data_IF_841634905769
#
_entry.id   IF_841634905769
#
_cell.length_a   1.000
_cell.length_b   1.000
_cell.length_c   1.000
_cell.angle_alpha   90.00
_cell.angle_beta   90.00
_cell.angle_gamma   90.00
#
_symmetry.space_group_name_H-M   'P 1'
#
loop_
_entity.id
_entity.type
_entity.pdbx_description
1 polymer ?
#
# COMPACT_ATOMS: atom_id res chain seq x y z
N UNK A 1 8.32 6.49 59.33
CA UNK A 1 9.68 7.04 58.53
C UNK A 1 9.51 6.68 57.12
N UNK A 2 9.52 7.36 56.08
CA UNK A 2 9.74 7.01 55.04
C UNK A 2 10.57 5.92 54.22
N UNK A 3 10.71 6.50 53.11
CA UNK A 3 12.19 5.76 51.92
C UNK A 3 12.18 4.28 51.32
N UNK A 4 11.86 3.11 51.02
CA UNK A 4 12.31 3.36 49.54
C UNK A 4 13.23 3.19 49.08
N UNK A 5 13.83 2.23 48.29
CA UNK A 5 14.99 1.92 47.32
C UNK A 5 15.60 0.22 47.30
N UNK A 6 16.17 -0.44 46.52
CA UNK A 6 15.85 -0.28 44.73
C UNK A 6 16.44 -1.81 44.86
N UNK A 7 15.68 -1.97 43.44
CA UNK A 7 16.61 -3.37 42.44
C UNK A 7 16.85 -4.41 42.79
N UNK A 8 16.96 -5.50 42.12
CA UNK A 8 17.35 -6.19 40.45
C UNK A 8 17.26 -7.51 40.43
N UNK A 9 16.23 -7.73 39.31
CA UNK A 9 16.36 -8.71 38.37
C UNK A 9 17.42 -9.62 38.88
N UNK A 10 17.47 -11.56 38.79
CA UNK A 10 17.60 -12.29 37.35
C UNK A 10 17.20 -13.53 37.88
N UNK A 11 16.08 -14.28 37.87
CA UNK A 11 15.31 -15.38 37.99
C UNK A 11 14.97 -15.65 36.47
N UNK A 12 15.81 -15.57 35.58
CA UNK A 12 16.08 -15.90 33.59
C UNK A 12 16.78 -17.47 34.28
N UNK A 13 16.12 -18.70 35.05
CA UNK A 13 15.84 -19.98 34.48
C UNK A 13 14.76 -20.84 35.20
N UNK A 14 13.83 -20.49 34.53
CA UNK A 14 12.82 -21.88 34.49
C UNK A 14 11.66 -22.08 33.08
N UNK A 15 12.59 -21.73 32.17
CA UNK A 15 11.76 -22.67 30.66
C UNK A 15 12.23 -24.02 30.65
N UNK A 16 11.25 -24.57 30.88
CA UNK A 16 10.90 -26.19 30.56
C UNK A 16 9.78 -26.78 31.36
N UNK A 17 8.89 -27.38 30.63
CA UNK A 17 7.86 -28.88 30.57
C UNK A 17 6.77 -28.42 31.70
N UNK A 18 6.11 -27.11 31.16
CA UNK A 18 4.81 -27.45 30.97
C UNK A 18 3.86 -26.75 29.62
N UNK A 19 3.36 -27.25 28.85
CA UNK A 19 2.12 -26.45 28.22
C UNK A 19 2.82 -26.70 26.75
N UNK A 20 3.80 -27.88 26.39
CA UNK A 20 2.96 -28.73 24.53
C UNK A 20 1.23 -29.10 24.59
N UNK A 21 0.54 -28.30 25.15
CA UNK A 21 -1.06 -28.90 24.76
C UNK A 21 -1.05 -28.59 23.00
N UNK A 22 -1.07 -29.63 22.25
CA UNK A 22 -1.53 -29.68 21.30
C UNK A 22 -2.91 -29.16 21.10
N UNK A 23 -3.22 -27.89 21.47
CA UNK A 23 -4.32 -27.21 20.74
C UNK A 23 -4.16 -26.86 19.07
N UNK A 24 -4.96 -27.63 18.54
CA UNK A 24 -5.01 -28.15 17.08
C UNK A 24 -6.19 -26.57 16.81
N UNK A 25 -5.43 -25.83 16.77
CA UNK A 25 -6.39 -24.54 16.54
C UNK A 25 -6.53 -25.00 14.64
N UNK A 26 -7.61 -24.94 14.39
CA UNK A 26 -8.79 -25.43 13.05
C UNK A 26 -8.12 -23.69 12.62
N UNK A 27 -6.67 -23.82 11.66
CA UNK A 27 -6.82 -22.70 10.93
C UNK A 27 -7.91 -22.25 10.54
N UNK A 28 -8.65 -20.92 10.78
CA UNK A 28 -9.41 -20.37 10.25
C UNK A 28 -8.90 -20.45 8.49
N UNK A 29 -9.58 -21.04 7.38
CA UNK A 29 -10.01 -20.85 6.45
C UNK A 29 -8.85 -19.72 5.52
N UNK A 30 -7.83 -20.28 4.86
CA UNK A 30 -7.42 -18.88 4.58
C UNK A 30 -8.44 -17.88 3.49
N UNK A 31 -8.74 -16.87 3.56
CA UNK A 31 -9.97 -16.24 3.29
C UNK A 31 -9.32 -16.52 1.33
N UNK A 32 -10.22 -16.97 0.99
CA UNK A 32 -9.92 -17.35 -0.51
C UNK A 32 -9.61 -15.79 -1.42
N UNK A 33 -8.34 -15.82 -1.77
CA UNK A 33 -8.24 -14.28 -2.84
C UNK A 33 -9.55 -14.53 -3.89
N UNK A 34 -9.71 -13.04 -3.18
CA UNK A 34 -10.71 -12.31 -4.35
C UNK A 34 -10.13 -12.79 -5.77
N UNK A 35 -11.20 -13.69 -7.10
CA UNK A 35 -10.63 -13.12 -8.32
C UNK A 35 -10.23 -11.56 -8.13
N UNK A 36 -8.70 -11.73 -8.79
CA UNK A 36 -8.26 -10.21 -9.21
C UNK A 36 -9.25 -10.16 -9.70
N UNK A 37 -9.93 -8.46 -10.11
CA UNK A 37 -10.91 -8.35 -10.84
C UNK A 37 -9.81 -7.83 -12.36
N UNK A 38 -9.99 -8.44 -13.31
CA UNK A 38 -9.46 -8.80 -14.83
C UNK A 38 -9.03 -6.79 -14.78
N UNK A 39 -7.68 -7.07 -14.60
CA UNK A 39 -7.46 -5.61 -15.03
C UNK A 39 -7.22 -5.49 -16.25
N UNK A 40 -7.75 -3.88 -16.94
CA UNK A 40 -7.16 -3.78 -18.36
C UNK A 40 -6.30 -3.96 -19.10
N UNK A 41 -6.40 -4.67 -19.76
CA UNK A 41 -5.12 -4.60 -21.41
C UNK A 41 -4.97 -3.24 -21.33
N UNK A 42 -3.14 -2.25 -21.18
CA UNK A 42 -3.10 -1.67 -21.21
C UNK A 42 -2.68 -1.28 -23.06
N UNK A 43 -2.53 -0.59 -23.78
CA UNK A 43 -2.30 -0.39 -24.88
C UNK A 43 -1.25 -0.16 -25.46
N UNK A 44 -0.72 -0.89 -26.46
CA UNK A 44 0.97 -0.76 -26.89
C UNK A 44 1.01 0.53 -26.72
N UNK A 45 2.67 0.80 -26.46
CA UNK A 45 3.01 2.04 -26.49
C UNK A 45 3.10 2.85 -25.17
N UNK A 46 3.96 4.39 -24.85
CA UNK A 46 3.98 4.73 -23.35
C UNK A 46 2.25 5.08 -22.77
N UNK A 47 2.62 4.71 -21.35
CA UNK A 47 1.53 4.70 -20.77
C UNK A 47 0.96 6.64 -20.45
N UNK A 48 -0.35 6.55 -20.83
CA UNK A 48 -0.89 7.67 -20.61
C UNK A 48 -1.50 7.98 -19.72
N UNK A 49 -1.85 9.30 -19.11
CA UNK A 49 -2.22 9.61 -18.22
C UNK A 49 -3.73 8.74 -17.86
N UNK A 50 -4.57 8.80 -19.18
CA UNK A 50 -6.06 8.06 -18.83
C UNK A 50 -5.92 6.69 -19.12
N UNK A 51 -4.33 6.07 -19.19
CA UNK A 51 -3.75 4.76 -19.03
C UNK A 51 -3.92 4.19 -18.24
N UNK A 52 -3.02 5.25 -16.78
CA UNK A 52 -2.58 5.38 -15.60
C UNK A 52 -4.34 5.00 -14.56
N UNK A 53 -5.13 6.14 -14.52
CA UNK A 53 -6.48 6.21 -14.29
C UNK A 53 -6.84 4.83 -14.66
N UNK A 54 -7.03 4.28 -15.94
CA UNK A 54 -8.00 2.85 -16.28
C UNK A 54 -7.20 1.76 -15.27
N UNK A 55 -6.08 1.74 -14.89
CA UNK A 55 -5.48 0.42 -13.81
C UNK A 55 -6.28 1.01 -12.99
N UNK A 56 -6.98 2.31 -12.26
CA UNK A 56 -8.13 2.14 -10.91
C UNK A 56 -9.12 2.16 -11.12
N UNK A 57 -10.16 1.69 -12.24
CA UNK A 57 -11.07 1.14 -12.68
C UNK A 57 -11.62 0.26 -11.21
N UNK A 58 -12.74 0.15 -11.09
CA UNK A 58 -13.40 -0.53 -10.06
C UNK A 58 -13.50 0.04 -8.86
N UNK A 59 -12.47 0.75 -8.52
CA UNK A 59 -12.50 1.71 -7.15
C UNK A 59 -13.65 3.15 -7.45
N UNK A 60 -13.60 3.36 -6.31
CA UNK A 60 -14.22 4.43 -6.08
C UNK A 60 -13.92 5.94 -6.56
N UNK A 61 -14.39 6.67 -7.33
CA UNK A 61 -14.33 7.83 -8.14
C UNK A 61 -13.08 8.51 -7.33
N UNK A 62 -12.88 8.79 -5.82
CA UNK A 62 -12.17 9.29 -4.94
C UNK A 62 -10.85 8.90 -5.28
N UNK A 63 -10.80 7.11 -5.88
CA UNK A 63 -9.21 7.21 -5.94
C UNK A 63 -8.89 7.31 -7.30
N UNK A 64 -9.31 7.49 -8.60
CA UNK A 64 -8.85 8.19 -9.56
C UNK A 64 -7.58 9.50 -9.72
N UNK A 65 -7.92 10.26 -8.74
CA UNK A 65 -6.90 11.77 -8.89
C UNK A 65 -5.51 11.21 -8.74
N UNK A 66 -5.18 10.01 -7.58
CA UNK A 66 -3.81 9.21 -6.84
C UNK A 66 -3.89 8.59 -8.87
N UNK A 67 -3.72 8.07 -9.53
CA UNK A 67 -3.06 7.51 -10.90
C UNK A 67 -3.36 9.14 -11.06
N UNK A 68 -3.64 9.73 -11.23
CA UNK A 68 -3.16 11.25 -12.15
C UNK A 68 -1.89 12.15 -11.52
N UNK A 69 -1.83 11.73 -10.36
CA UNK A 69 -0.75 12.94 -9.73
C UNK A 69 0.11 11.73 -9.55
N UNK A 70 0.31 10.27 -9.67
CA UNK A 70 1.34 9.56 -9.55
C UNK A 70 1.92 9.45 -10.92
N UNK A 71 1.19 9.33 -11.93
CA UNK A 71 1.44 9.78 -13.34
C UNK A 71 2.55 11.04 -13.43
N UNK A 72 1.58 12.36 -12.86
CA UNK A 72 2.67 13.29 -13.29
C UNK A 72 3.63 13.19 -12.40
N UNK A 73 3.85 12.77 -11.03
CA UNK A 73 5.41 12.75 -10.78
C UNK A 73 6.45 11.52 -11.45
N UNK A 74 5.80 10.56 -12.02
CA UNK A 74 6.67 9.87 -12.51
C UNK A 74 6.84 10.72 -13.91
N UNK A 75 6.16 11.19 -14.62
CA UNK A 75 6.99 11.85 -15.75
C UNK A 75 8.26 12.51 -15.62
N UNK A 76 7.75 13.35 -14.13
CA UNK A 76 8.96 14.33 -13.65
C UNK A 76 9.90 13.60 -13.72
N UNK A 77 10.07 12.45 -13.07
CA UNK A 77 11.28 11.37 -12.34
C UNK A 77 11.79 10.54 -13.84
N UNK A 78 10.91 10.32 -14.67
CA UNK A 78 12.00 10.37 -16.09
C UNK A 78 12.43 10.99 -16.44
N UNK A 79 11.97 12.56 -16.83
CA UNK A 79 12.36 13.60 -17.31
C UNK A 79 13.71 13.65 -16.55
N UNK A 80 14.03 13.94 -15.35
CA UNK A 80 15.07 13.93 -14.39
C UNK A 80 16.28 12.54 -14.85
N UNK A 81 15.68 11.39 -15.83
CA UNK A 81 16.59 10.68 -15.57
C UNK A 81 17.05 9.71 -14.30
N UNK A 82 15.80 9.47 -13.29
CA UNK A 82 15.65 9.02 -12.28
C UNK A 82 15.50 7.33 -12.09
N UNK A 83 14.07 7.47 -13.41
CA UNK A 83 13.73 6.21 -13.49
C UNK A 83 13.46 6.24 -15.47
N UNK A 84 13.53 4.72 -15.58
CA UNK A 84 13.40 4.28 -17.02
C UNK A 84 12.49 4.02 -17.40
N UNK A 85 11.70 4.07 -18.29
CA UNK A 85 9.83 3.77 -18.62
C UNK A 85 8.74 3.54 -17.50
N UNK A 86 8.10 3.09 -18.42
CA UNK A 86 6.29 3.37 -17.39
C UNK A 86 6.12 2.23 -16.19
N UNK A 87 7.08 1.07 -16.66
CA UNK A 87 7.02 -0.11 -15.85
C UNK A 87 6.80 -0.05 -14.49
N UNK A 88 7.67 0.56 -13.55
CA UNK A 88 7.55 0.82 -12.23
C UNK A 88 6.03 1.45 -11.77
N UNK A 89 5.69 2.50 -12.69
CA UNK A 89 4.33 3.04 -12.54
C UNK A 89 3.57 2.80 -12.83
N UNK A 90 3.54 1.45 -13.86
CA UNK A 90 2.76 0.47 -14.03
C UNK A 90 2.70 -0.97 -12.61
N UNK A 91 3.05 -1.19 -12.26
CA UNK A 91 3.33 -2.18 -11.15
C UNK A 91 3.13 -1.42 -10.09
N UNK A 92 3.45 -0.05 -9.81
CA UNK A 92 2.80 0.78 -8.32
C UNK A 92 1.14 0.90 -8.05
N UNK A 93 0.80 1.60 -9.47
CA UNK A 93 -0.13 1.47 -9.70
C UNK A 93 -1.25 0.31 -9.27
N UNK A 94 -1.07 -1.01 -10.12
CA UNK A 94 -1.33 -2.25 -9.73
C UNK A 94 -1.39 -2.71 -7.97
N UNK A 95 -0.74 -2.72 -7.60
CA UNK A 95 0.06 -2.54 -5.99
C UNK A 95 -0.97 -1.95 -5.22
N UNK A 96 -0.90 -0.78 -5.52
CA UNK A 96 -2.19 0.19 -4.58
C UNK A 96 -3.62 -0.41 -4.80
N UNK A 97 -3.73 -0.43 -5.92
CA UNK A 97 -5.15 -1.23 -6.52
C UNK A 97 -5.79 -2.02 -5.49
N UNK A 98 -4.70 -3.15 -5.55
CA UNK A 98 -5.11 -4.87 -5.40
C UNK A 98 -4.59 -4.29 -3.44
N UNK A 99 -4.31 -3.15 -3.02
CA UNK A 99 -4.61 -2.63 -1.51
C UNK A 99 -5.68 -2.50 -1.15
N UNK A 100 -6.22 -1.30 -2.21
CA UNK A 100 -7.45 -0.63 -1.76
C UNK A 100 -8.80 -1.83 -2.16
N UNK A 101 -8.49 -2.42 -3.22
CA UNK A 101 -9.60 -3.49 -3.50
C UNK A 101 -9.30 -4.59 -2.30
N UNK A 102 -8.72 -4.73 -1.49
CA UNK A 102 -8.70 -5.44 0.04
C UNK A 102 -8.89 -4.82 1.26
N UNK A 103 -9.62 -3.07 1.21
CA UNK A 103 -10.00 -3.06 2.47
C UNK A 103 -12.00 -2.59 2.00
N UNK A 104 -12.40 -2.90 3.19
CA UNK A 104 -13.91 -2.81 3.54
C UNK A 104 -14.49 -1.07 2.38
N UNK A 105 -15.20 -1.46 1.91
CA UNK A 105 -15.76 -0.55 0.95
C UNK A 105 -16.17 0.69 1.44
N UNK A 106 -16.81 1.11 2.56
CA UNK A 106 -16.87 2.25 3.37
C UNK A 106 -15.37 2.58 3.85
N UNK A 107 -14.33 2.11 3.93
CA UNK A 107 -13.03 2.28 3.97
C UNK A 107 -11.95 3.39 3.20
N UNK A 108 -12.30 2.50 1.46
CA UNK A 108 -11.76 2.75 0.54
C UNK A 108 -11.51 4.30 0.12
N UNK A 109 -12.89 5.09 0.18
CA UNK A 109 -12.90 5.91 -0.26
C UNK A 109 -12.18 7.04 0.52
N UNK A 110 -11.92 7.20 2.23
CA UNK A 110 -11.01 7.54 3.31
C UNK A 110 -9.84 7.49 2.86
N UNK A 111 -9.61 5.99 2.36
CA UNK A 111 -7.99 6.18 2.68
C UNK A 111 -7.93 6.62 1.30
N UNK A 112 -8.38 6.64 -0.20
CA UNK A 112 -8.01 7.38 -1.58
C UNK A 112 -8.04 8.72 -0.90
N UNK A 113 -8.85 9.42 -0.48
CA UNK A 113 -8.77 10.92 -0.12
C UNK A 113 -7.30 11.23 0.54
N UNK A 114 -6.87 10.00 1.99
CA UNK A 114 -5.81 10.25 2.39
C UNK A 114 -4.67 10.04 1.63
N UNK A 115 -4.49 9.25 0.62
CA UNK A 115 -3.53 9.17 0.00
C UNK A 115 -3.05 10.31 -0.86
N UNK A 116 -4.61 10.82 -1.57
CA UNK A 116 -4.14 11.81 -2.31
C UNK A 116 -3.89 13.22 -1.56
N UNK A 117 -4.23 13.25 -0.37
CA UNK A 117 -3.66 14.01 0.41
C UNK A 117 -2.06 14.06 0.34
N UNK A 118 -1.67 13.02 0.83
CA UNK A 118 -0.38 12.61 1.16
C UNK A 118 0.81 13.06 -0.03
N UNK A 119 -0.02 12.79 -1.12
CA UNK A 119 0.60 12.34 -2.27
C UNK A 119 1.04 14.38 -2.47
N UNK A 120 -0.28 14.80 -2.39
CA UNK A 120 -0.39 16.16 -2.88
C UNK A 120 0.37 17.37 -2.35
N UNK A 121 0.68 16.55 -0.84
CA UNK A 121 1.68 16.89 -0.16
C UNK A 121 3.36 17.20 0.03
N UNK A 122 3.62 16.11 -1.25
CA UNK A 122 4.91 15.85 -1.67
C UNK A 122 5.48 16.78 -2.58
N UNK A 123 6.66 17.75 -2.11
CA UNK A 123 7.43 19.02 -2.90
C UNK A 123 7.32 18.41 -3.83
N UNK A 124 7.04 19.13 -5.39
CA UNK A 124 7.15 19.09 -6.31
C UNK A 124 8.86 19.92 -6.98
N UNK A 125 9.72 18.95 -7.41
CA UNK A 125 11.14 19.75 -7.99
C UNK A 125 11.00 20.48 -8.86
N UNK A 126 11.66 21.60 -8.44
CA UNK A 126 11.53 22.46 -9.42
C UNK A 126 11.26 22.46 -11.22
N UNK A 127 12.49 21.22 -10.97
CA UNK A 127 12.34 20.70 -12.91
C UNK A 127 10.97 19.75 -12.97
N UNK A 128 9.93 19.62 -12.09
CA UNK A 128 8.92 18.99 -12.33
C UNK A 128 7.59 20.41 -13.19
N UNK A 129 8.01 21.71 -12.92
CA UNK A 129 7.08 22.69 -13.15
C UNK A 129 7.26 23.02 -14.53
#
# INVERSE_FOLDING_TARGET
>A
MSAHTTALIAALAALALAACSEQEAKAPAAPTPAPAAEVPALPEGPLTQIGAVRLMNGLPLACKPIASLKFDMHQCDVKRGLVEGDQPLIDDLRTLRAELDALPEGEVTARCTALYNELGATPKPRACW
#
